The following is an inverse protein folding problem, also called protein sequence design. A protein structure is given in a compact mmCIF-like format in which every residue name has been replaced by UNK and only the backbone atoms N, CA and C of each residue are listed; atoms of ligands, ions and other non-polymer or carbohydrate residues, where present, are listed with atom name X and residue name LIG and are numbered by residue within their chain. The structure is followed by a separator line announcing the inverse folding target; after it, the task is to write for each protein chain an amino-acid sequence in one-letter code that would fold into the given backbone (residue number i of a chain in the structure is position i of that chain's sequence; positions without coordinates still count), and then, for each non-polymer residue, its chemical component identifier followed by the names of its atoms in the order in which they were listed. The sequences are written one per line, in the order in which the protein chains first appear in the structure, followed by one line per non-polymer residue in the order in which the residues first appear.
data_IF_296515957132
#
_entry.id   IF_296515957132
#
_cell.length_a   1.000
_cell.length_b   1.000
_cell.length_c   1.000
_cell.angle_alpha   90.00
_cell.angle_beta   90.00
_cell.angle_gamma   90.00
#
_symmetry.space_group_name_H-M   'P 1'
#
loop_
_entity.id
_entity.type
_entity.pdbx_description
1 polymer ?
#
# COMPACT_ATOMS: atom_id res chain seq x y z
N UNK A 1 -11.15 -4.42 12.85
CA UNK A 1 -11.33 -4.08 11.88
C UNK A 1 -10.74 -3.85 11.25
N UNK A 2 -10.42 -2.42 11.04
CA UNK A 2 -9.17 -2.19 9.82
C UNK A 2 -8.09 -3.16 8.99
N UNK A 3 -7.61 -4.04 10.50
CA UNK A 3 -6.78 -4.44 9.54
C UNK A 3 -7.15 -6.05 9.29
N UNK A 4 -8.23 -6.50 9.42
CA UNK A 4 -9.01 -7.46 8.93
C UNK A 4 -9.68 -7.12 7.65
N UNK A 5 -10.19 -6.16 7.44
CA UNK A 5 -10.29 -5.60 6.18
C UNK A 5 -9.44 -5.48 5.26
N UNK A 6 -8.20 -4.81 5.78
CA UNK A 6 -7.12 -4.67 4.91
C UNK A 6 -6.28 -6.26 4.08
N UNK A 7 -6.33 -6.86 5.51
CA UNK A 7 -5.57 -8.55 5.41
C UNK A 7 -6.85 -9.35 3.75
N UNK A 8 -8.26 -8.65 3.92
CA UNK A 8 -9.84 -9.64 3.02
C UNK A 8 -9.27 -9.05 2.24
N UNK A 9 -8.73 -7.43 1.69
CA UNK A 9 -8.75 -6.78 0.30
C UNK A 9 -7.35 -7.10 -0.39
N UNK A 10 -6.65 -7.53 0.23
CA UNK A 10 -5.06 -8.09 0.02
C UNK A 10 -5.26 -9.49 -0.54
N UNK A 11 -6.22 -10.20 -0.06
CA UNK A 11 -6.53 -11.42 -0.34
C UNK A 11 -7.49 -11.34 -1.59
N UNK A 12 -8.53 -10.98 -2.03
CA UNK A 12 -9.42 -10.78 -2.58
C UNK A 12 -8.50 -10.27 -4.03
N UNK A 13 -7.52 -9.49 -4.01
CA UNK A 13 -6.78 -8.98 -4.97
C UNK A 13 -5.91 -10.04 -5.47
N UNK A 14 -5.51 -10.72 -4.62
CA UNK A 14 -4.48 -11.77 -4.82
C UNK A 14 -5.37 -13.12 -5.86
N UNK A 15 -6.40 -13.34 -4.96
CA UNK A 15 -6.87 -14.28 -5.88
C UNK A 15 -8.10 -13.60 -7.21
N UNK A 16 -8.35 -12.43 -7.21
CA UNK A 16 -9.10 -11.73 -8.38
C UNK A 16 -7.39 -12.18 -9.80
N UNK A 17 -6.32 -11.70 -9.56
CA UNK A 17 -5.35 -11.89 -10.24
C UNK A 17 -5.07 -13.15 -10.83
N UNK A 18 -4.86 -14.27 -9.63
CA UNK A 18 -4.86 -15.63 -9.87
C UNK A 18 -5.93 -16.12 -10.63
N UNK A 19 -7.38 -15.56 -10.61
CA UNK A 19 -8.48 -15.99 -11.41
C UNK A 19 -8.39 -15.35 -13.00
N UNK A 20 -8.37 -14.43 -13.26
CA UNK A 20 -7.42 -13.43 -14.36
C UNK A 20 -6.86 -14.84 -15.07
N UNK A 21 -5.45 -14.79 -14.78
CA UNK A 21 -5.09 -15.76 -15.51
C UNK A 21 -5.14 -17.07 -15.57
N UNK A 22 -5.95 -17.78 -14.76
CA UNK A 22 -6.57 -18.79 -15.21
C UNK A 22 -7.86 -19.07 -16.41
N UNK A 23 -8.44 -17.73 -16.25
CA UNK A 23 -9.27 -17.66 -17.53
C UNK A 23 -9.19 -17.21 -18.57
N UNK A 24 -8.15 -16.32 -18.75
CA UNK A 24 -7.20 -16.16 -20.13
C UNK A 24 -6.37 -17.34 -20.48
N UNK A 25 -5.85 -18.16 -19.69
CA UNK A 25 -5.08 -19.95 -19.64
C UNK A 25 -6.77 -20.44 -20.39
N UNK A 26 -7.43 -20.59 -19.84
CA UNK A 26 -8.96 -21.62 -20.60
C UNK A 26 -9.23 -21.37 -21.39
N UNK A 27 -9.23 -19.69 -22.13
CA UNK A 27 -9.67 -18.91 -23.44
C UNK A 27 -8.87 -19.52 -24.52
N UNK A 28 -7.33 -19.31 -24.04
CA UNK A 28 -6.93 -19.90 -25.30
C UNK A 28 -6.81 -20.99 -25.21
N UNK A 29 -6.99 -22.18 -24.74
CA UNK A 29 -7.01 -23.85 -24.54
C UNK A 29 -8.15 -24.07 -25.23
N UNK A 30 -9.64 -23.15 -24.96
CA UNK A 30 -11.04 -23.47 -25.50
C UNK A 30 -10.80 -22.99 -27.11
N UNK A 31 -9.81 -21.65 -27.37
CA UNK A 31 -9.95 -21.75 -28.56
C UNK A 31 -9.09 -21.89 -29.55
N UNK A 32 -8.30 -22.63 -29.37
CA UNK A 32 -7.11 -23.45 -29.75
C UNK A 32 -6.00 -22.17 -30.47
N UNK A 33 -5.79 -21.13 -30.02
CA UNK A 33 -5.45 -20.16 -30.51
C UNK A 33 -4.89 -18.99 -29.24
N UNK A 34 -3.51 -18.08 -29.23
CA UNK A 34 -3.47 -17.40 -28.01
C UNK A 34 -4.14 -16.60 -27.91
N UNK A 35 -5.32 -16.33 -27.42
CA UNK A 35 -5.80 -14.58 -27.58
C UNK A 35 -4.72 -13.54 -26.53
N UNK A 36 -4.03 -14.15 -25.82
CA UNK A 36 -2.82 -13.51 -24.80
C UNK A 36 -1.91 -14.69 -24.53
N UNK A 37 -0.53 -14.54 -24.83
CA UNK A 37 0.65 -15.06 -24.48
C UNK A 37 0.99 -15.23 -23.07
N UNK A 38 0.61 -15.58 -22.46
CA UNK A 38 0.97 -15.18 -21.34
C UNK A 38 2.26 -15.42 -20.69
N UNK A 39 2.66 -17.02 -21.46
CA UNK A 39 4.36 -17.27 -21.27
C UNK A 39 5.47 -16.24 -21.74
N UNK A 40 4.79 -16.23 -22.63
CA UNK A 40 6.03 -14.82 -23.57
C UNK A 40 6.03 -13.27 -22.33
N UNK A 41 4.81 -13.17 -22.14
CA UNK A 41 4.08 -11.60 -21.01
C UNK A 41 5.21 -12.11 -19.81
N UNK A 42 5.13 -13.05 -18.97
CA UNK A 42 5.87 -13.69 -17.87
C UNK A 42 7.22 -13.48 -18.61
N UNK A 43 7.73 -13.66 -18.91
CA UNK A 43 9.26 -14.01 -19.86
C UNK A 43 9.47 -12.32 -19.21
N UNK A 44 9.38 -11.46 -20.55
CA UNK A 44 9.50 -10.23 -20.96
C UNK A 44 9.35 -9.42 -19.39
N UNK A 45 8.14 -9.37 -18.72
CA UNK A 45 8.17 -8.80 -17.44
C UNK A 45 9.64 -8.78 -16.79
N UNK A 46 10.33 -10.65 -16.77
CA UNK A 46 11.24 -10.73 -15.78
C UNK A 46 12.76 -10.52 -16.56
N UNK A 47 13.04 -10.54 -17.77
CA UNK A 47 13.61 -10.35 -18.67
C UNK A 47 14.19 -8.78 -18.81
N UNK A 48 13.10 -7.93 -19.58
CA UNK A 48 12.78 -6.76 -20.12
C UNK A 48 11.92 -5.86 -19.31
N UNK A 49 11.43 -5.63 -18.04
CA UNK A 49 10.86 -4.94 -17.64
C UNK A 49 10.27 -3.53 -18.10
N UNK A 50 11.36 -2.80 -18.71
CA UNK A 50 11.06 -1.91 -18.58
C UNK A 50 10.26 -1.55 -20.47
N UNK A 51 10.52 -3.00 -21.28
CA UNK A 51 9.42 -2.95 -22.40
C UNK A 51 7.26 -2.78 -21.67
N UNK A 52 7.17 -3.33 -20.56
CA UNK A 52 5.96 -3.73 -19.58
C UNK A 52 5.67 -1.86 -18.87
N UNK A 53 6.37 -1.21 -19.19
CA UNK A 53 5.84 0.35 -17.98
C UNK A 53 4.56 0.32 -18.08
N UNK A 54 3.83 -0.30 -19.20
CA UNK A 54 1.82 0.24 -18.98
C UNK A 54 1.63 -0.84 -18.27
N UNK A 55 1.92 -1.39 -17.95
CA UNK A 55 1.69 -2.38 -17.25
C UNK A 55 1.59 -1.99 -15.37
N UNK A 56 3.02 -1.47 -15.44
CA UNK A 56 3.30 -1.00 -13.78
C UNK A 56 2.24 0.63 -13.87
N UNK A 57 2.14 1.42 -15.07
CA UNK A 57 1.13 1.93 -15.26
C UNK A 57 -0.32 2.11 -14.98
N UNK A 58 -0.74 1.23 -16.06
CA UNK A 58 -2.47 0.20 -15.12
C UNK A 58 -2.18 0.11 -13.80
N UNK A 59 -1.08 -0.78 -12.91
CA UNK A 59 -1.05 -1.36 -11.63
C UNK A 59 -0.83 -0.25 -10.59
N UNK A 60 -0.22 0.83 -11.07
CA UNK A 60 0.29 1.96 -10.08
C UNK A 60 -1.22 3.17 -10.48
N UNK A 61 -2.18 2.87 -11.13
CA UNK A 61 -3.16 3.96 -11.04
C UNK A 61 -3.86 3.86 -10.36
N UNK A 62 -4.51 2.83 -9.64
CA UNK A 62 -4.50 1.91 -8.41
C UNK A 62 -4.51 1.97 -7.22
N UNK A 63 -2.90 1.26 -7.56
CA UNK A 63 -2.58 1.22 -5.88
C UNK A 63 -1.71 2.50 -5.56
N UNK A 64 -1.85 3.27 -6.34
CA UNK A 64 -1.67 5.07 -6.05
C UNK A 64 -1.75 6.03 -5.16
N UNK A 65 -3.35 5.91 -5.48
CA UNK A 65 -4.32 6.52 -5.50
C UNK A 65 -4.81 6.03 -3.80
N UNK A 66 -4.97 4.87 -4.18
CA UNK A 66 -5.02 3.92 -2.88
C UNK A 66 -3.51 3.84 -1.71
N UNK A 67 -2.75 3.92 -2.47
CA UNK A 67 -1.33 4.24 -0.92
C UNK A 67 -1.88 5.52 -0.53
N UNK A 68 -1.55 6.97 -0.85
CA UNK A 68 -2.14 8.36 -0.80
C UNK A 68 -3.28 8.19 0.08
N UNK A 69 -4.22 7.56 -0.48
CA UNK A 69 -5.63 7.43 0.84
C UNK A 69 -5.18 7.16 2.35
N UNK A 70 -4.30 5.76 2.11
CA UNK A 70 -3.86 5.07 3.49
C UNK A 70 -2.99 6.39 4.30
N UNK A 71 -1.84 7.21 3.13
CA UNK A 71 -1.20 7.68 3.96
C UNK A 71 -1.99 9.17 4.72
N UNK A 72 -2.51 9.38 3.95
CA UNK A 72 -3.76 10.72 3.76
C UNK A 72 -4.69 10.07 5.92
N UNK A 73 -5.21 9.33 5.40
CA UNK A 73 -5.63 8.43 6.56
C UNK A 73 -5.18 8.28 8.38
N UNK A 74 -3.72 7.90 7.65
CA UNK A 74 -2.72 7.89 8.83
C UNK A 74 -2.30 9.27 9.62
N UNK A 75 -2.40 10.31 8.93
CA UNK A 75 -2.85 11.51 9.54
C UNK A 75 -3.72 11.91 10.85
N UNK A 76 -4.69 10.97 10.42
CA UNK A 76 -6.14 10.92 11.29
C UNK A 76 -5.45 10.14 13.17
N UNK A 77 -4.39 9.63 12.95
CA UNK A 77 -3.74 9.12 14.07
C UNK A 77 -3.35 9.99 14.97
N UNK A 78 -3.13 11.46 14.56
CA UNK A 78 -2.70 12.52 15.39
C UNK A 78 -4.29 12.33 16.50
N UNK A 79 -5.07 12.09 15.98
CA UNK A 79 -6.82 12.18 16.99
C UNK A 79 -6.12 11.14 18.28
N UNK A 80 -5.20 10.18 18.25
CA UNK A 80 -4.68 9.90 19.56
C UNK A 80 -4.03 10.30 20.49
N UNK A 81 -3.29 11.82 20.25
CA UNK A 81 -2.53 12.61 20.98
C UNK A 81 -3.39 12.50 22.49
N UNK A 82 -2.51 12.51 23.56
CA UNK A 82 -3.30 12.62 24.84
C UNK A 82 -4.49 14.28 24.80
N UNK A 83 -5.37 13.88 25.51
CA UNK A 83 -6.50 15.07 25.63
C UNK A 83 -5.90 15.92 26.50
N UNK A 84 -5.32 16.00 27.20
CA UNK A 84 -4.30 16.60 28.88
C UNK A 84 -3.74 17.79 28.49
N UNK A 85 -2.47 17.29 27.71
CA UNK A 85 -1.71 18.20 26.91
C UNK A 85 -2.33 19.19 26.10
N UNK A 86 -2.98 18.73 25.17
CA UNK A 86 -3.82 19.90 24.00
C UNK A 86 -4.88 20.56 24.96
N UNK A 87 -4.99 20.39 26.28
CA UNK A 87 -6.31 21.59 26.77
C UNK A 87 -4.77 22.59 27.50
N UNK A 88 -3.75 22.34 27.85
CA UNK A 88 -2.87 23.11 28.44
C UNK A 88 -2.44 24.03 26.82
N UNK A 89 -2.27 23.48 26.04
CA UNK A 89 -1.69 24.09 24.67
C UNK A 89 -2.67 25.31 24.29
N UNK A 90 -3.98 24.79 24.52
CA UNK A 90 -5.22 25.76 24.30
C UNK A 90 -5.37 27.02 24.86
N UNK A 91 -5.08 26.86 26.12
CA UNK A 91 -5.08 27.97 27.19
C UNK A 91 -3.85 28.84 26.78
N UNK A 92 -2.59 28.31 26.34
CA UNK A 92 -1.60 28.82 26.03
C UNK A 92 -1.38 30.11 24.44
N UNK A 93 -2.61 29.25 23.71
CA UNK A 93 -2.86 29.95 22.28
C UNK A 93 -3.88 31.25 22.80
N UNK A 94 -5.07 30.62 23.53
CA UNK A 94 -5.83 31.90 23.98
C UNK A 94 -5.05 33.08 24.82
N UNK A 95 -4.07 32.83 25.89
CA UNK A 95 -3.48 33.74 26.18
C UNK A 95 -2.42 34.54 25.17
N UNK A 96 -1.82 33.86 24.01
CA UNK A 96 -1.11 33.95 23.67
C UNK A 96 -0.99 35.85 23.42
N UNK A 97 -2.01 36.46 23.09
CA UNK A 97 -2.23 37.82 22.68
C UNK A 97 -1.53 38.71 23.91
N UNK A 98 -1.74 38.31 25.22
CA UNK A 98 -1.57 39.28 26.36
C UNK A 98 -0.27 38.90 26.82
N UNK A 99 0.23 38.08 26.24
CA UNK A 99 1.99 37.30 26.86
C UNK A 99 2.83 37.08 25.90
N UNK A 100 3.64 37.44 25.60
CA UNK A 100 5.13 36.54 24.61
C UNK A 100 5.52 35.85 25.23
N UNK A 101 5.44 35.25 26.12
CA UNK A 101 5.69 34.42 26.38
C UNK A 101 4.82 32.87 26.70
N UNK A 102 3.54 33.36 26.77
CA UNK A 102 2.48 32.32 26.27
C UNK A 102 2.49 31.97 24.25
N UNK A 103 2.66 33.12 23.82
CA UNK A 103 2.92 33.13 22.36
C UNK A 103 3.76 32.01 22.09
N UNK A 104 4.97 32.41 22.35
CA UNK A 104 6.48 31.31 22.14
C UNK A 104 6.00 29.73 22.93
N UNK A 105 5.14 29.75 23.53
CA UNK A 105 5.35 28.16 24.18
C UNK A 105 4.25 27.86 23.68
N UNK A 106 2.88 28.58 22.93
CA UNK A 106 1.86 27.76 22.02
C UNK A 106 2.45 27.31 20.87
N UNK A 107 3.30 28.35 20.01
CA UNK A 107 3.83 27.63 18.91
C UNK A 107 5.05 26.66 18.74
N UNK A 108 5.80 26.72 20.19
CA UNK A 108 6.26 25.39 20.22
C UNK A 108 5.74 24.15 20.31
N UNK A 109 4.81 24.23 21.27
CA UNK A 109 3.77 23.06 21.61
C UNK A 109 3.09 22.71 20.30
N UNK A 110 2.42 23.67 19.26
CA UNK A 110 1.78 23.33 18.46
C UNK A 110 3.04 22.81 17.12
N UNK A 111 4.42 22.99 17.26
CA UNK A 111 5.08 22.69 16.35
C UNK A 111 5.43 21.55 16.65
N UNK A 112 5.53 21.01 17.68
CA UNK A 112 5.74 19.63 18.84
C UNK A 112 4.45 18.17 17.82
N UNK A 113 3.31 19.18 18.77
CA UNK A 113 1.74 18.55 18.52
C UNK A 113 1.91 17.94 16.96
N UNK A 114 2.28 18.71 16.12
CA UNK A 114 2.14 18.30 14.34
C UNK A 114 3.36 17.22 14.14
N UNK A 115 4.82 17.72 14.65
CA UNK A 115 5.86 17.24 14.43
C UNK A 115 6.45 15.55 15.04
N UNK A 116 5.79 15.60 15.96
CA UNK A 116 5.69 14.35 16.48
C UNK A 116 5.43 13.37 15.92
N UNK A 117 3.90 13.37 15.55
CA UNK A 117 2.89 12.06 14.98
C UNK A 117 3.38 11.92 13.66
N UNK A 118 3.95 13.03 13.39
CA UNK A 118 4.35 12.70 11.58
C UNK A 118 5.67 11.97 11.33
N UNK A 119 6.71 12.50 12.42
CA UNK A 119 7.93 11.56 12.75
C UNK A 119 7.79 10.15 12.93
N UNK A 120 6.43 10.10 14.01
CA UNK A 120 6.48 8.36 14.17
C UNK A 120 5.99 8.33 13.13
N UNK A 121 4.75 8.08 12.72
CA UNK A 121 4.27 7.69 11.42
C UNK A 121 5.21 7.47 10.37
N UNK A 122 6.03 8.31 9.99
CA UNK A 122 7.09 8.08 8.98
C UNK A 122 8.33 6.79 9.31
N UNK A 123 8.31 7.12 10.66
CA UNK A 123 9.18 6.26 11.05
C UNK A 123 8.25 4.67 11.13
N UNK A 124 7.47 4.03 11.55
CA UNK A 124 6.54 3.49 11.66
C UNK A 124 6.45 3.22 10.48
N UNK A 125 6.68 3.48 9.09
CA UNK A 125 5.89 3.15 7.91
C UNK A 125 7.52 2.88 7.29
N UNK A 126 8.54 3.37 7.98
CA UNK A 126 9.72 3.48 7.17
C UNK A 126 10.49 1.23 8.05
N UNK A 127 9.67 1.94 9.40
CA UNK A 127 10.47 0.51 9.90
C UNK A 127 9.10 -0.81 9.12
N UNK A 128 7.95 -0.80 8.66
CA UNK A 128 7.68 -1.40 8.24
C UNK A 128 8.22 -1.67 6.80
N UNK A 129 8.57 -1.17 5.63
CA UNK A 129 8.86 -0.87 4.86
C UNK A 129 10.31 -1.89 4.85
N UNK A 130 11.06 -1.50 5.61
CA UNK A 130 12.17 -2.20 5.94
C UNK A 130 12.82 -3.34 6.17
N UNK A 131 11.55 -3.89 7.32
CA UNK A 131 11.70 -4.79 8.40
C UNK A 131 10.61 -5.65 7.15
N UNK A 132 9.48 -5.16 6.99
CA UNK A 132 8.56 -6.92 5.90
C UNK A 132 8.95 -6.39 4.44
N UNK A 133 9.77 -5.74 3.82
CA UNK A 133 10.31 -5.59 2.63
C UNK A 133 10.75 -6.58 2.20
N UNK A 134 11.49 -7.75 2.82
CA UNK A 134 12.11 -8.94 2.34
C UNK A 134 10.98 -10.00 2.43
N UNK A 135 10.00 -10.04 3.34
CA UNK A 135 9.07 -10.78 3.57
C UNK A 135 7.88 -10.59 2.28
N UNK A 136 7.60 -9.72 2.24
CA UNK A 136 6.74 -9.26 1.39
C UNK A 136 7.30 -9.43 -0.44
N UNK A 137 8.77 -8.88 -0.65
CA UNK A 137 8.91 -9.25 -2.12
C UNK A 137 9.11 -11.34 -1.92
N UNK A 138 9.24 -11.66 -1.00
CA UNK A 138 9.73 -13.03 -0.83
C UNK A 138 8.05 -13.15 -1.20
N UNK A 139 7.05 -13.41 -0.39
CA UNK A 139 5.41 -13.86 -0.82
C UNK A 139 5.26 -13.66 -2.39
N UNK A 140 6.16 -11.99 -2.58
CA UNK A 140 4.90 -11.40 -4.17
C UNK A 140 6.22 -12.81 -5.26
N UNK A 141 7.22 -12.93 -4.77
CA UNK A 141 7.80 -13.82 -5.83
C UNK A 141 7.16 -15.33 -5.61
N UNK A 142 6.83 -15.83 -4.68
CA UNK A 142 6.01 -16.95 -4.90
C UNK A 142 4.61 -16.83 -5.59
N UNK A 143 4.22 -16.27 -5.18
CA UNK A 143 3.03 -15.53 -6.07
C UNK A 143 3.03 -15.32 -7.29
N UNK A 144 3.95 -14.76 -7.62
CA UNK A 144 4.36 -14.87 -9.12
C UNK A 144 4.50 -16.05 -10.10
N UNK A 145 5.93 -16.99 -9.17
CA UNK A 145 5.63 -18.40 -9.33
C UNK A 145 4.16 -18.95 -9.75
N UNK A 146 3.67 -18.74 -8.49
CA UNK A 146 2.35 -19.29 -8.75
C UNK A 146 1.52 -18.86 -9.92
N UNK A 147 1.10 -17.90 -10.34
CA UNK A 147 0.36 -17.35 -11.51
C UNK A 147 1.47 -17.85 -12.87
N UNK A 148 2.78 -18.35 -13.02
CA UNK A 148 3.09 -18.88 -13.76
C UNK A 148 2.62 -20.08 -14.40
N UNK A 149 2.72 -20.88 -13.12
CA UNK A 149 2.35 -22.22 -12.96
C UNK A 149 1.12 -22.42 -13.43
N UNK A 150 0.21 -21.54 -12.77
CA UNK A 150 -1.46 -21.54 -13.68
C UNK A 150 -1.21 -21.20 -15.38
N UNK A 151 -0.59 -20.53 -15.72
CA UNK A 151 -0.41 -20.18 -17.07
C UNK A 151 0.39 -21.36 -18.18
N UNK A 152 1.08 -21.58 -17.26
CA UNK A 152 1.67 -22.95 -17.97
C UNK A 152 0.89 -24.56 -17.95
N UNK A 153 0.00 -24.78 -16.87
CA UNK A 153 -0.34 -25.94 -16.79
C UNK A 153 -1.84 -26.28 -16.45
N UNK A 154 -2.52 -26.81 -16.78
CA UNK A 154 -3.92 -26.76 -17.56
C UNK A 154 -4.47 -27.01 -15.97
N UNK A 155 -5.41 -26.03 -15.15
CA UNK A 155 -6.08 -25.99 -14.30
C UNK A 155 -7.38 -26.80 -15.03
N UNK A 156 -7.84 -27.93 -14.08
CA UNK A 156 -9.04 -28.40 -14.45
C UNK A 156 -8.91 -29.66 -15.73
N UNK A 157 -8.03 -29.87 -16.11
CA UNK A 157 -7.88 -31.30 -16.81
C UNK A 157 -8.25 -32.23 -16.15
N UNK A 158 -8.94 -32.56 -15.79
CA UNK A 158 -9.21 -34.52 -15.75
C UNK A 158 -9.99 -35.10 -16.66
#
# INVERSE_FOLDING_TARGET
WGLADLALACLLFLALGATLVAAIHALNLLAGTPFLDLPTLFDGIQTTPGAYVWLYAMLFSTILPTALHALLSLLGLQGIWPRAPRRHVAQWVEDAPASALHALRASLALGLIWTIPLAVLGALTWALCCVGGPVILTLLAQYLDFLIWIATHPVGVL
#
